data_IF_243841762181
#
_entry.id   IF_243841762181
#
_cell.length_a   1.000
_cell.length_b   1.000
_cell.length_c   1.000
_cell.angle_alpha   90.00
_cell.angle_beta   90.00
_cell.angle_gamma   90.00
#
_symmetry.space_group_name_H-M   'P 1'
#
loop_
_entity.id
_entity.type
_entity.pdbx_description
1 polymer ?
#
# COMPACT_ATOMS: atom_id res chain seq x y z
N UNK A 1 54.53 27.28 62.74
CA UNK A 1 53.27 26.91 62.62
C UNK A 1 52.22 27.72 62.41
N UNK A 2 51.99 27.85 61.09
CA UNK A 2 51.84 26.65 60.10
C UNK A 2 51.62 27.34 59.03
N UNK A 3 52.39 27.00 58.33
CA UNK A 3 51.89 27.43 56.65
C UNK A 3 50.86 26.93 55.57
N UNK A 4 50.24 28.35 54.95
CA UNK A 4 49.40 28.13 54.15
C UNK A 4 49.51 27.22 53.24
N UNK A 5 48.68 26.08 52.78
CA UNK A 5 48.84 25.46 51.25
C UNK A 5 47.49 25.75 50.65
N UNK A 6 47.95 26.81 49.52
CA UNK A 6 47.00 26.95 48.54
C UNK A 6 46.63 25.98 47.63
N UNK A 7 45.85 25.69 47.35
CA UNK A 7 45.97 24.59 46.06
C UNK A 7 45.55 24.83 44.75
N UNK A 8 46.97 24.59 44.32
CA UNK A 8 47.54 24.58 42.56
C UNK A 8 45.98 23.71 42.12
N UNK A 9 45.72 24.54 40.89
CA UNK A 9 44.60 24.16 39.87
C UNK A 9 45.00 22.57 39.00
N UNK A 10 44.12 21.47 39.25
CA UNK A 10 44.54 20.23 38.66
C UNK A 10 44.32 20.05 37.41
N UNK A 11 45.18 19.35 36.34
CA UNK A 11 45.29 19.45 35.05
C UNK A 11 43.95 18.68 34.84
N UNK A 12 42.96 19.67 33.64
CA UNK A 12 41.88 19.03 33.00
C UNK A 12 42.14 17.46 32.46
N UNK A 13 41.38 16.72 32.17
CA UNK A 13 41.32 15.34 31.05
C UNK A 13 41.25 15.82 29.73
N UNK A 14 42.37 15.36 29.39
CA UNK A 14 41.82 15.71 27.72
C UNK A 14 41.12 14.65 27.14
N UNK A 15 39.96 15.06 26.84
CA UNK A 15 38.79 13.90 25.88
C UNK A 15 39.26 13.46 24.49
N UNK A 16 39.98 12.37 24.46
CA UNK A 16 40.43 11.48 23.76
C UNK A 16 39.13 11.61 22.94
N UNK A 17 38.88 12.15 21.61
CA UNK A 17 38.08 12.00 20.52
C UNK A 17 37.94 10.87 19.15
N UNK A 18 37.92 9.28 20.28
CA UNK A 18 37.71 8.83 19.02
C UNK A 18 36.88 8.66 17.88
N UNK A 19 36.56 9.05 17.00
CA UNK A 19 35.83 9.06 15.80
C UNK A 19 35.24 7.99 15.50
N UNK A 20 33.79 7.38 15.96
CA UNK A 20 33.38 6.03 15.78
C UNK A 20 33.60 5.77 14.19
N UNK A 21 34.31 4.73 13.58
CA UNK A 21 34.10 4.26 12.46
C UNK A 21 32.84 3.43 12.37
N UNK A 22 31.98 3.67 11.42
CA UNK A 22 30.28 3.27 11.46
C UNK A 22 30.91 1.62 11.20
N UNK A 23 30.29 0.63 12.07
CA UNK A 23 30.57 -0.66 11.69
C UNK A 23 29.51 -1.09 11.39
N UNK A 24 29.79 -1.26 9.83
CA UNK A 24 28.35 -1.92 9.20
C UNK A 24 27.83 -3.16 10.17
N UNK A 25 26.55 -3.26 11.13
CA UNK A 25 25.74 -4.03 11.81
C UNK A 25 25.60 -4.65 10.34
N UNK A 26 25.60 -6.20 10.50
CA UNK A 26 24.90 -6.79 10.14
C UNK A 26 23.44 -7.04 9.81
N UNK A 27 23.01 -6.13 8.78
CA UNK A 27 21.40 -5.98 8.86
C UNK A 27 20.75 -7.38 8.63
N UNK A 28 19.83 -7.19 9.48
CA UNK A 28 18.68 -8.76 9.18
C UNK A 28 17.97 -8.40 8.25
N UNK A 29 17.87 -9.81 7.02
CA UNK A 29 16.62 -9.32 6.37
C UNK A 29 15.88 -9.72 6.50
N UNK A 30 15.31 -8.47 5.78
CA UNK A 30 13.47 -8.92 5.72
C UNK A 30 12.99 -10.08 5.36
N UNK A 31 12.13 -11.00 6.48
CA UNK A 31 11.44 -12.18 6.37
C UNK A 31 10.82 -12.49 4.90
N UNK A 32 10.66 -13.00 3.73
CA UNK A 32 9.30 -13.46 3.22
C UNK A 32 8.68 -14.10 3.33
N UNK A 33 6.93 -13.28 4.10
CA UNK A 33 5.74 -13.85 3.82
C UNK A 33 5.59 -14.42 2.91
N UNK A 34 4.65 -16.35 3.06
CA UNK A 34 4.66 -16.42 1.68
C UNK A 34 3.62 -15.88 1.06
N UNK A 35 3.93 -16.16 -0.42
CA UNK A 35 3.25 -15.37 -1.60
C UNK A 35 2.19 -16.50 -2.37
N UNK A 36 1.79 -16.12 -3.60
CA UNK A 36 1.24 -17.05 -4.37
C UNK A 36 1.98 -18.23 -4.69
N UNK A 37 1.67 -19.44 -4.78
CA UNK A 37 2.61 -20.23 -5.71
C UNK A 37 3.05 -20.13 -7.06
N UNK A 38 4.04 -19.70 -7.70
CA UNK A 38 4.17 -19.38 -8.73
C UNK A 38 5.13 -20.63 -9.59
N UNK A 39 3.94 -21.33 -10.45
CA UNK A 39 4.86 -22.44 -11.42
C UNK A 39 5.51 -21.96 -11.64
N UNK A 40 6.62 -23.13 -12.33
CA UNK A 40 8.20 -23.21 -12.92
C UNK A 40 7.54 -22.56 -14.63
N UNK A 41 9.11 -21.83 -15.02
CA UNK A 41 8.72 -21.41 -16.15
C UNK A 41 8.18 -22.51 -17.29
N UNK A 42 7.09 -22.30 -17.86
CA UNK A 42 6.16 -23.04 -18.31
C UNK A 42 5.83 -22.43 -19.31
N UNK A 43 5.94 -22.56 -20.59
CA UNK A 43 4.82 -21.61 -22.11
C UNK A 43 3.38 -21.34 -21.50
N UNK A 44 3.17 -22.92 -21.37
CA UNK A 44 1.99 -22.80 -20.83
C UNK A 44 1.55 -23.72 -19.30
N UNK A 45 0.48 -22.94 -19.18
CA UNK A 45 -0.20 -23.66 -17.65
C UNK A 45 -1.94 -23.62 -17.84
N UNK A 46 -1.73 -24.76 -17.06
CA UNK A 46 -2.99 -25.34 -17.19
C UNK A 46 -4.23 -25.09 -16.15
N UNK A 47 -5.30 -24.81 -15.97
CA UNK A 47 -6.19 -24.58 -14.57
C UNK A 47 -7.76 -24.73 -15.09
N UNK A 48 -8.73 -25.01 -14.13
CA UNK A 48 -9.69 -24.82 -14.37
C UNK A 48 -10.58 -23.66 -13.73
N UNK A 49 -11.57 -23.44 -14.21
CA UNK A 49 -12.63 -22.00 -13.92
C UNK A 49 -13.39 -22.95 -12.58
N UNK A 50 -13.19 -21.64 -11.13
CA UNK A 50 -13.57 -22.48 -10.01
C UNK A 50 -15.14 -21.39 -9.42
N UNK A 51 -15.03 -22.29 -8.80
CA UNK A 51 -16.58 -21.67 -8.35
C UNK A 51 -16.65 -19.80 -7.76
N UNK A 52 -17.21 -19.06 -8.27
CA UNK A 52 -16.68 -17.47 -8.03
C UNK A 52 -15.63 -16.97 -8.77
N UNK A 53 -15.55 -17.61 -9.70
CA UNK A 53 -14.21 -16.83 -10.82
C UNK A 53 -15.82 -16.80 -11.87
N UNK A 54 -14.43 -15.67 -12.50
CA UNK A 54 -14.82 -15.25 -14.22
C UNK A 54 -13.50 -15.53 -14.98
N UNK A 55 -13.72 -15.28 -16.39
CA UNK A 55 -12.30 -15.48 -17.20
C UNK A 55 -11.94 -14.22 -17.12
N UNK A 56 -12.54 -13.21 -16.85
CA UNK A 56 -11.71 -12.08 -16.92
C UNK A 56 -10.68 -11.60 -15.46
N UNK A 57 -11.11 -12.13 -14.48
CA UNK A 57 -10.21 -12.43 -12.94
C UNK A 57 -9.03 -13.37 -13.54
N UNK A 58 -9.33 -14.55 -14.16
CA UNK A 58 -8.17 -15.28 -14.77
C UNK A 58 -7.42 -14.92 -15.04
N UNK A 59 -7.48 -13.94 -16.33
CA UNK A 59 -6.61 -13.04 -17.23
C UNK A 59 -5.96 -11.88 -16.29
N UNK A 60 -6.67 -11.63 -15.70
CA UNK A 60 -5.68 -10.77 -14.97
C UNK A 60 -5.03 -11.11 -13.61
N UNK A 61 -5.45 -12.31 -13.28
CA UNK A 61 -4.30 -12.89 -12.34
C UNK A 61 -3.19 -13.51 -12.87
N UNK A 62 -3.23 -13.84 -14.23
CA UNK A 62 -1.91 -14.61 -14.79
C UNK A 62 -1.49 -13.32 -16.03
N UNK A 63 -2.47 -11.84 -16.20
CA UNK A 63 -1.57 -11.20 -16.87
C UNK A 63 -1.31 -11.22 -18.28
N UNK A 64 -2.44 -12.47 -18.69
CA UNK A 64 -3.09 -12.39 -20.20
C UNK A 64 -4.37 -11.83 -20.77
N UNK A 65 -4.36 -11.19 -21.66
CA UNK A 65 -5.89 -11.02 -21.93
C UNK A 65 -7.04 -11.92 -21.75
N UNK A 66 -8.18 -11.61 -22.09
CA UNK A 66 -9.14 -12.16 -22.13
C UNK A 66 -9.28 -13.03 -23.54
N UNK A 67 -9.02 -12.00 -24.82
CA UNK A 67 -8.88 -12.95 -26.28
C UNK A 67 -7.77 -14.21 -25.92
N UNK A 68 -6.89 -14.28 -25.65
CA UNK A 68 -6.06 -15.15 -25.43
C UNK A 68 -5.82 -16.01 -24.68
N UNK A 69 -6.50 -15.85 -23.83
CA UNK A 69 -7.44 -16.91 -22.38
C UNK A 69 -8.35 -17.79 -23.58
N UNK A 70 -9.10 -16.68 -24.01
CA UNK A 70 -10.58 -17.35 -24.92
C UNK A 70 -9.68 -18.24 -25.92
N UNK A 71 -9.22 -17.85 -26.68
CA UNK A 71 -8.40 -18.68 -27.86
C UNK A 71 -8.03 -19.77 -27.13
N UNK A 72 -6.70 -19.77 -26.58
CA UNK A 72 -5.84 -20.71 -26.18
C UNK A 72 -6.83 -21.99 -25.41
N UNK A 73 -7.93 -21.55 -24.57
CA UNK A 73 -8.63 -22.48 -24.21
C UNK A 73 -9.54 -22.87 -24.96
N UNK A 74 -9.68 -22.57 -26.08
CA UNK A 74 -10.93 -22.89 -27.22
C UNK A 74 -12.23 -22.59 -26.68
N UNK A 75 -12.36 -21.62 -26.18
CA UNK A 75 -13.82 -21.34 -25.34
C UNK A 75 -14.80 -20.47 -26.48
N UNK A 76 -15.82 -21.58 -27.06
CA UNK A 76 -16.94 -20.70 -27.99
C UNK A 76 -17.44 -19.18 -27.31
N UNK A 77 -17.98 -19.17 -26.29
CA UNK A 77 -18.74 -18.55 -25.83
C UNK A 77 -18.50 -17.70 -24.41
N UNK A 78 -17.44 -16.71 -24.04
CA UNK A 78 -16.90 -16.09 -23.63
C UNK A 78 -17.74 -15.94 -22.03
N UNK A 79 -19.28 -15.53 -22.11
CA UNK A 79 -20.00 -15.18 -21.46
C UNK A 79 -21.28 -16.40 -20.75
N UNK A 80 -20.76 -17.65 -20.97
CA UNK A 80 -21.67 -18.55 -20.89
C UNK A 80 -20.51 -19.63 -20.73
N UNK A 81 -19.71 -19.83 -19.42
CA UNK A 81 -18.46 -20.55 -19.00
C UNK A 81 -18.59 -21.40 -17.96
N UNK A 82 -18.69 -22.81 -18.11
CA UNK A 82 -18.91 -23.52 -17.04
C UNK A 82 -18.12 -24.00 -15.83
N UNK A 83 -18.50 -23.76 -14.49
CA UNK A 83 -17.59 -24.48 -13.72
C UNK A 83 -16.64 -25.50 -13.77
N UNK A 84 -15.04 -25.82 -13.91
CA UNK A 84 -14.42 -26.47 -14.20
C UNK A 84 -14.30 -26.87 -15.27
N UNK A 85 -14.36 -25.87 -16.48
CA UNK A 85 -14.16 -25.53 -17.81
C UNK A 85 -12.43 -25.46 -17.93
N UNK A 86 -11.94 -26.09 -18.90
CA UNK A 86 -10.28 -26.35 -18.47
C UNK A 86 -9.97 -25.15 -19.12
N UNK A 87 -8.52 -24.27 -18.59
CA UNK A 87 -8.65 -23.26 -18.99
C UNK A 87 -6.51 -22.98 -19.56
N UNK A 88 -6.35 -22.57 -20.59
CA UNK A 88 -4.64 -22.91 -20.75
C UNK A 88 -4.05 -21.34 -20.58
N UNK A 89 -3.54 -21.46 -20.03
CA UNK A 89 -2.74 -19.51 -19.55
C UNK A 89 -1.48 -19.60 -20.13
N UNK A 90 -1.20 -19.05 -21.60
CA UNK A 90 -0.21 -19.22 -22.40
C UNK A 90 0.62 -17.93 -21.36
N UNK A 91 1.69 -18.25 -20.85
CA UNK A 91 2.88 -17.15 -20.29
C UNK A 91 3.53 -16.62 -21.47
N UNK A 92 3.40 -15.37 -21.80
CA UNK A 92 4.43 -14.72 -22.79
C UNK A 92 5.68 -14.14 -22.42
N UNK A 93 5.88 -14.34 -21.41
CA UNK A 93 7.21 -13.38 -20.29
C UNK A 93 7.97 -14.25 -19.72
N UNK A 94 9.28 -14.46 -20.75
CA UNK A 94 10.34 -14.77 -19.78
C UNK A 94 11.06 -13.88 -18.94
N UNK A 95 10.33 -12.69 -18.58
CA UNK A 95 10.60 -11.73 -17.97
C UNK A 95 10.13 -11.92 -16.17
N UNK A 96 11.32 -11.89 -15.57
CA UNK A 96 10.84 -11.66 -13.70
C UNK A 96 11.58 -10.53 -13.64
N UNK A 97 10.82 -10.35 -12.48
CA UNK A 97 10.76 -8.67 -11.53
C UNK A 97 12.16 -9.08 -10.40
N UNK A 98 12.89 -7.66 -10.26
CA UNK A 98 14.10 -8.37 -9.01
C UNK A 98 13.20 -9.01 -7.90
N UNK A 99 14.22 -10.27 -7.29
CA UNK A 99 14.10 -11.02 -6.58
C UNK A 99 14.26 -10.61 -5.04
N UNK A 100 15.09 -9.14 -5.19
CA UNK A 100 14.61 -8.48 -3.58
C UNK A 100 13.84 -8.30 -3.12
N UNK A 101 13.51 -8.70 -1.42
CA UNK A 101 12.67 -8.13 -0.09
C UNK A 101 13.51 -6.53 0.13
N UNK A 102 12.01 -5.78 -0.38
CA UNK A 102 12.49 -4.31 0.15
C UNK A 102 12.25 -3.87 1.37
N UNK A 103 11.13 -4.60 1.34
CA UNK A 103 9.94 -4.08 3.05
C UNK A 103 9.03 -5.20 3.48
N UNK A 104 9.08 -5.16 4.38
CA UNK A 104 8.21 -5.73 5.33
C UNK A 104 6.80 -5.56 5.46
N UNK A 105 5.73 -6.60 5.34
CA UNK A 105 4.50 -6.22 5.12
C UNK A 105 3.91 -5.39 6.27
N UNK A 106 4.23 -5.42 7.05
CA UNK A 106 3.82 -4.74 8.52
C UNK A 106 4.34 -3.02 7.95
N UNK A 107 5.48 -2.95 7.27
CA UNK A 107 5.83 -1.63 6.58
C UNK A 107 4.69 -0.92 5.61
N UNK A 108 4.55 -1.71 4.56
CA UNK A 108 3.24 -1.21 4.13
C UNK A 108 1.70 -1.48 4.58
N UNK A 109 1.42 -2.03 5.46
CA UNK A 109 0.34 -2.11 6.05
C UNK A 109 0.35 -0.64 7.37
N UNK A 110 -0.33 0.23 7.35
CA UNK A 110 -0.88 1.28 8.16
C UNK A 110 -1.54 0.83 9.63
N UNK A 111 -0.49 -0.18 10.20
CA UNK A 111 -0.80 -0.70 11.20
C UNK A 111 0.14 -0.59 12.59
N UNK A 112 0.09 -1.17 13.71
CA UNK A 112 1.21 -1.49 14.99
C UNK A 112 2.41 -0.78 14.50
N UNK A 113 3.26 -0.79 13.53
CA UNK A 113 4.33 -0.54 13.45
C UNK A 113 4.44 1.15 13.39
N UNK A 114 3.53 1.92 13.08
CA UNK A 114 3.47 3.29 13.10
C UNK A 114 3.06 4.44 14.58
N UNK A 115 2.46 3.33 15.90
CA UNK A 115 1.99 3.81 16.80
C UNK A 115 2.90 5.06 16.97
N UNK A 116 4.24 4.60 17.27
CA UNK A 116 5.40 6.22 17.59
C UNK A 116 5.51 6.56 16.83
N UNK A 117 5.06 6.50 15.31
CA UNK A 117 5.44 7.85 14.29
C UNK A 117 4.28 8.97 14.21
N UNK A 118 5.01 10.17 14.89
CA UNK A 118 4.53 11.18 14.30
C UNK A 118 4.61 11.91 13.19
N UNK A 119 4.00 11.46 12.16
CA UNK A 119 4.18 11.86 10.83
C UNK A 119 4.31 13.63 10.37
N UNK A 120 3.18 14.48 11.34
CA UNK A 120 3.09 15.75 11.68
C UNK A 120 4.92 16.37 11.60
N UNK A 121 5.29 15.87 13.01
CA UNK A 121 6.59 16.34 13.38
C UNK A 121 7.60 15.93 12.33
N UNK A 122 7.51 14.46 12.15
CA UNK A 122 8.53 14.50 10.50
C UNK A 122 8.21 15.05 9.28
N UNK A 123 7.41 15.36 8.94
CA UNK A 123 7.37 16.22 8.03
C UNK A 123 7.83 17.68 8.18
N UNK A 124 7.24 17.89 9.11
CA UNK A 124 7.94 19.69 9.68
C UNK A 124 9.41 19.36 10.08
N UNK A 125 9.86 18.67 10.67
CA UNK A 125 11.74 18.30 10.68
C UNK A 125 12.08 18.66 9.27
N UNK A 126 12.00 17.64 8.20
CA UNK A 126 12.40 17.39 6.60
C UNK A 126 12.51 18.64 5.77
N UNK A 127 11.11 19.31 6.18
CA UNK A 127 11.10 20.95 5.75
C UNK A 127 11.56 21.46 4.19
N UNK A 128 10.72 19.88 3.65
CA UNK A 128 10.74 20.28 2.00
C UNK A 128 9.26 20.84 1.67
N UNK A 129 9.14 20.67 0.56
CA UNK A 129 7.89 21.22 -0.34
C UNK A 129 6.52 20.71 0.43
N UNK A 130 6.27 19.52 1.24
CA UNK A 130 5.31 18.79 1.64
C UNK A 130 4.78 19.47 2.43
N UNK A 131 5.96 20.17 3.81
CA UNK A 131 5.17 21.06 4.86
C UNK A 131 5.41 22.28 4.39
N UNK A 132 5.34 23.08 3.35
CA UNK A 132 4.58 24.29 3.09
C UNK A 132 3.09 24.13 2.62
N UNK A 133 2.59 22.77 2.19
CA UNK A 133 1.24 22.48 1.52
C UNK A 133 0.19 23.08 2.73
N UNK A 134 -0.97 23.95 1.90
CA UNK A 134 -1.83 24.24 2.24
C UNK A 134 -3.17 24.17 1.64
N UNK A 135 -4.16 23.19 1.67
CA UNK A 135 -5.34 22.79 0.75
C UNK A 135 -6.32 22.59 1.46
N UNK A 136 -7.74 23.46 0.55
CA UNK A 136 -8.89 23.29 1.07
C UNK A 136 -9.34 21.96 1.33
N UNK A 137 -9.71 21.42 2.12
CA UNK A 137 -10.92 19.99 2.17
C UNK A 137 -12.03 20.44 1.33
N UNK A 138 -12.60 18.57 1.18
CA UNK A 138 -13.89 18.66 1.56
C UNK A 138 -15.61 19.94 1.89
N UNK A 139 -14.64 19.92 2.97
CA UNK A 139 -15.59 20.36 4.28
C UNK A 139 -15.07 21.83 5.01
N UNK A 140 -14.25 22.21 3.98
CA UNK A 140 -14.18 23.44 3.75
C UNK A 140 -12.75 23.88 4.93
N UNK A 141 -12.37 22.48 5.52
CA UNK A 141 -10.92 22.90 6.77
C UNK A 141 -9.54 22.77 5.79
N UNK A 142 -8.86 23.43 6.36
CA UNK A 142 -7.64 23.65 5.76
C UNK A 142 -6.46 22.28 6.12
N UNK A 143 -5.73 21.67 5.20
CA UNK A 143 -4.99 20.48 5.59
C UNK A 143 -3.78 20.88 5.00
N UNK A 144 -2.91 20.62 5.83
CA UNK A 144 -1.57 20.61 5.58
C UNK A 144 -1.30 19.75 4.59
N UNK A 145 0.33 19.44 4.45
CA UNK A 145 0.80 18.01 3.62
C UNK A 145 1.20 17.01 4.23
N UNK A 146 1.11 16.85 5.70
CA UNK A 146 0.94 16.07 6.76
C UNK A 146 -0.36 15.44 7.15
N UNK A 147 -1.41 16.43 6.42
CA UNK A 147 -3.22 15.56 7.22
C UNK A 147 -3.37 15.13 5.85
N UNK A 148 -2.76 15.45 4.89
CA UNK A 148 -3.07 14.71 3.27
C UNK A 148 -2.69 13.48 3.33
N UNK A 149 -1.69 13.30 3.42
CA UNK A 149 -0.85 12.19 3.78
C UNK A 149 -1.34 11.28 5.09
N UNK A 150 -1.40 11.65 6.43
CA UNK A 150 -2.12 10.73 6.74
C UNK A 150 -4.10 10.59 6.57
N UNK A 151 -4.42 11.41 5.76
CA UNK A 151 -5.85 10.96 5.54
C UNK A 151 -5.94 9.76 4.36
N UNK A 152 -4.74 9.79 3.33
CA UNK A 152 -4.66 8.72 2.63
C UNK A 152 -4.13 7.56 2.97
N UNK A 153 -3.29 7.61 4.13
CA UNK A 153 -2.47 6.41 4.95
C UNK A 153 -3.99 5.76 5.56
N UNK A 154 -4.60 6.44 5.74
CA UNK A 154 -5.27 5.98 7.03
C UNK A 154 -6.93 5.45 6.22
N UNK A 155 -7.52 5.86 4.79
CA UNK A 155 -7.88 5.66 4.16
C UNK A 155 -7.79 4.30 3.25
N UNK A 156 -6.73 3.98 3.13
CA UNK A 156 -6.32 2.74 1.84
C UNK A 156 -5.66 2.09 3.02
N UNK A 157 -5.20 2.24 3.97
CA UNK A 157 -4.09 1.13 4.89
C UNK A 157 -2.78 1.07 4.58
N UNK A 158 -2.57 1.91 4.08
CA UNK A 158 -0.79 1.87 3.51
C UNK A 158 -0.28 3.28 4.47
N UNK A 159 0.98 2.69 4.59
CA UNK A 159 1.67 2.56 5.73
C UNK A 159 2.57 4.23 5.26
N UNK A 160 2.25 5.27 5.85
CA UNK A 160 2.73 7.02 5.73
C UNK A 160 4.34 7.17 5.45
N UNK A 161 5.32 5.80 5.96
CA UNK A 161 6.52 6.14 5.66
C UNK A 161 6.38 5.78 4.05
N UNK A 162 6.12 4.75 3.50
CA UNK A 162 5.98 4.21 2.17
C UNK A 162 5.54 5.42 1.20
N UNK A 163 4.26 5.94 1.43
CA UNK A 163 4.29 7.16 0.30
C UNK A 163 5.17 8.04 0.94
N UNK A 164 5.66 8.60 1.62
CA UNK A 164 6.66 9.70 1.94
C UNK A 164 7.97 9.04 1.16
N UNK A 165 8.71 7.61 1.18
CA UNK A 165 9.81 7.21 0.42
C UNK A 165 9.54 7.33 -1.02
N UNK A 166 8.21 7.06 -1.62
CA UNK A 166 8.01 6.86 -3.23
C UNK A 166 7.77 8.44 -3.43
N UNK A 167 7.66 9.46 -2.80
CA UNK A 167 7.42 11.13 -2.97
C UNK A 167 8.89 11.57 -2.54
N UNK A 168 9.86 11.30 -2.32
CA UNK A 168 10.97 11.64 -2.00
C UNK A 168 12.16 10.96 -3.24
N UNK A 169 11.80 10.02 -3.23
CA UNK A 169 12.23 9.35 -4.78
C UNK A 169 11.85 9.34 -5.89
N UNK A 170 10.92 9.82 -6.11
CA UNK A 170 9.80 10.55 -7.27
C UNK A 170 10.25 11.97 -7.37
N UNK A 171 10.49 12.58 -6.66
CA UNK A 171 10.38 14.14 -6.48
C UNK A 171 11.15 14.94 -5.56
N UNK A 172 11.83 14.44 -4.70
CA UNK A 172 12.40 14.85 -3.37
C UNK A 172 11.45 15.88 -2.89
N UNK A 173 10.14 15.97 -2.89
CA UNK A 173 9.19 16.65 -2.10
C UNK A 173 8.90 17.00 -0.42
N UNK A 174 9.41 15.76 -0.22
CA UNK A 174 10.06 15.59 1.61
C UNK A 174 10.62 16.51 1.84
N UNK A 175 12.27 16.41 1.30
CA UNK A 175 13.51 17.50 1.88
C UNK A 175 13.66 18.49 0.79
N UNK A 176 13.21 18.52 -0.38
CA UNK A 176 13.52 19.53 -0.93
C UNK A 176 12.11 20.69 -1.02
N UNK A 177 12.70 22.09 -0.43
CA UNK A 177 11.93 23.14 -0.45
C UNK A 177 11.15 23.82 -2.07
N UNK A 178 11.91 23.23 -2.64
CA UNK A 178 12.26 24.25 -3.74
C UNK A 178 12.22 23.16 -5.27
N UNK A 179 11.44 22.08 -5.00
CA UNK A 179 11.24 21.35 -6.43
C UNK A 179 10.71 21.93 -7.48
N UNK A 180 12.01 21.90 -9.20
CA UNK A 180 11.88 22.19 -10.07
C UNK A 180 11.08 21.41 -11.09
N UNK A 181 10.66 22.38 -12.08
CA UNK A 181 9.70 21.60 -13.75
C UNK A 181 8.90 20.49 -12.96
N UNK A 182 8.66 19.53 -13.50
CA UNK A 182 7.94 18.69 -13.49
C UNK A 182 7.95 17.74 -11.92
N UNK A 183 8.50 18.23 -11.21
CA UNK A 183 8.57 17.91 -9.88
C UNK A 183 8.30 18.96 -8.87
N UNK A 184 7.96 20.33 -9.66
CA UNK A 184 7.14 21.27 -8.77
C UNK A 184 5.44 21.10 -8.94
N UNK A 185 4.98 19.98 -9.71
CA UNK A 185 3.55 19.79 -9.93
C UNK A 185 3.15 18.56 -9.10
N UNK A 186 4.51 17.60 -9.77
CA UNK A 186 4.30 15.90 -9.27
C UNK A 186 5.28 15.00 -8.48
N UNK A 187 4.39 15.19 -7.11
CA UNK A 187 4.96 14.78 -5.62
C UNK A 187 5.59 13.66 -5.87
N UNK A 188 5.04 12.56 -6.66
CA UNK A 188 5.43 11.15 -6.68
C UNK A 188 6.29 11.21 -7.82
N UNK A 189 6.11 12.19 -9.04
CA UNK A 189 6.78 12.02 -10.16
C UNK A 189 6.01 11.31 -11.17
N UNK A 190 4.93 10.88 -11.12
CA UNK A 190 4.09 10.41 -11.95
C UNK A 190 3.38 11.61 -12.69
N UNK A 191 3.82 11.60 -14.00
CA UNK A 191 3.10 12.41 -14.93
C UNK A 191 2.62 12.30 -16.00
N UNK A 192 2.34 10.71 -15.76
CA UNK A 192 1.50 10.47 -16.78
C UNK A 192 -0.38 10.65 -15.93
N UNK A 193 -0.28 11.08 -14.98
CA UNK A 193 -1.43 10.86 -14.01
C UNK A 193 -2.05 12.46 -13.93
N UNK A 194 -2.73 12.62 -13.19
CA UNK A 194 -3.13 14.11 -12.65
C UNK A 194 -2.69 14.91 -12.01
N UNK A 195 -1.70 16.13 -11.82
CA UNK A 195 -0.97 16.79 -10.81
C UNK A 195 -1.56 16.63 -9.83
N UNK A 196 -0.40 17.39 -8.64
CA UNK A 196 -0.89 17.68 -7.29
C UNK A 196 -1.00 16.67 -6.28
N UNK A 197 -0.50 16.71 -4.93
CA UNK A 197 -0.23 16.07 -3.82
C UNK A 197 -1.58 15.11 -3.59
N UNK A 198 -2.39 15.25 -3.32
CA UNK A 198 -3.94 14.40 -3.03
C UNK A 198 -3.89 13.37 -4.30
N UNK A 199 -4.54 13.67 -5.88
CA UNK A 199 -4.37 12.85 -6.66
C UNK A 199 -3.31 11.57 -6.87
N UNK A 200 -1.96 12.15 -6.73
CA UNK A 200 -0.96 11.43 -6.57
C UNK A 200 -0.74 10.72 -5.11
N UNK A 201 -1.07 11.06 -4.66
CA UNK A 201 -1.03 9.81 -3.02
C UNK A 201 -1.91 8.77 -2.93
N UNK A 202 -3.24 9.36 -3.56
CA UNK A 202 -4.22 8.10 -3.98
C UNK A 202 -3.73 7.44 -5.36
N UNK A 203 -3.48 7.97 -6.05
CA UNK A 203 -3.15 6.73 -6.88
C UNK A 203 -2.19 5.80 -6.64
N UNK A 204 -1.15 6.07 -5.75
CA UNK A 204 -0.38 5.37 -5.31
C UNK A 204 -0.85 4.39 -4.12
N UNK A 205 -1.21 5.20 -3.18
CA UNK A 205 -1.93 3.95 -2.16
C UNK A 205 -2.71 2.89 -2.57
N UNK A 206 -3.56 3.25 -4.03
CA UNK A 206 -4.19 2.48 -4.98
C UNK A 206 -3.50 1.23 -5.30
N UNK A 207 -2.50 1.57 -5.98
CA UNK A 207 -1.50 0.66 -6.68
C UNK A 207 -0.65 0.11 -5.52
N UNK A 208 -0.75 0.68 -5.05
CA UNK A 208 -0.05 -0.14 -3.39
C UNK A 208 -0.64 -1.42 -3.18
N UNK A 209 -2.13 -1.00 -3.04
CA UNK A 209 -2.99 -1.63 -1.94
C UNK A 209 -3.26 -2.87 -3.41
N UNK A 210 -3.28 -2.39 -4.65
CA UNK A 210 -3.12 -3.67 -6.12
C UNK A 210 -2.32 -4.60 -5.71
N UNK A 211 -0.99 -4.31 -5.57
CA UNK A 211 -0.12 -5.34 -5.60
C UNK A 211 0.08 -6.02 -4.11
N UNK A 212 0.18 -5.50 -3.16
CA UNK A 212 -0.33 -6.29 -1.39
C UNK A 212 -1.24 -7.29 -1.81
N UNK A 213 -2.58 -6.73 -1.85
CA UNK A 213 -3.98 -7.82 -2.23
C UNK A 213 -3.82 -8.66 -2.94
N UNK A 214 -3.60 -8.41 -4.29
CA UNK A 214 -3.15 -9.24 -5.56
C UNK A 214 -2.48 -9.87 -5.52
N UNK A 215 -1.03 -9.98 -4.24
CA UNK A 215 -0.55 -10.78 -4.32
C UNK A 215 -0.75 -11.93 -2.99
N UNK A 216 -1.25 -11.01 -2.04
CA UNK A 216 -1.93 -11.58 -1.33
C UNK A 216 -3.25 -12.67 -0.96
N UNK A 217 -3.59 -12.02 -1.68
CA UNK A 217 -5.15 -12.85 -1.70
C UNK A 217 -5.49 -13.56 -2.72
N UNK A 218 -5.45 -12.55 -3.64
CA UNK A 218 -5.72 -12.79 -5.69
C UNK A 218 -4.99 -13.59 -6.24
N UNK A 219 -3.78 -13.99 -5.72
CA UNK A 219 -2.71 -15.16 -6.76
C UNK A 219 -2.52 -14.33 -7.73
N UNK A 220 -2.39 -13.21 -8.28
CA UNK A 220 -2.01 -11.94 -8.83
C UNK A 220 -0.13 -12.18 -9.09
N UNK A 221 0.09 -12.72 -10.58
CA UNK A 221 1.21 -12.77 -10.24
C UNK A 221 2.17 -12.22 -11.18
N UNK A 222 1.02 -11.28 -12.36
CA UNK A 222 1.98 -10.31 -13.25
C UNK A 222 1.59 -9.49 -12.60
N UNK A 223 2.99 -8.15 -12.89
CA UNK A 223 2.98 -7.29 -12.75
C UNK A 223 2.85 -6.35 -14.09
N UNK A 224 2.19 -5.69 -14.57
CA UNK A 224 1.84 -4.82 -16.03
C UNK A 224 3.12 -3.56 -16.04
N UNK A 225 3.39 -3.06 -16.76
CA UNK A 225 4.75 -1.77 -17.03
C UNK A 225 3.63 -0.76 -17.50
N UNK A 226 3.86 0.15 -17.12
CA UNK A 226 3.69 1.88 -18.40
C UNK A 226 3.36 1.38 -19.75
N UNK A 227 4.93 0.78 -20.15
CA UNK A 227 4.57 0.66 -21.84
C UNK A 227 4.05 -0.70 -22.60
N UNK A 228 3.55 -1.34 -21.74
CA UNK A 228 2.18 -2.41 -22.01
C UNK A 228 3.04 -4.20 -21.79
N UNK A 229 4.41 -3.69 -21.50
CA UNK A 229 5.18 -4.85 -20.69
C UNK A 229 4.59 -5.32 -19.99
N UNK A 230 4.49 -6.83 -20.01
CA UNK A 230 4.22 -7.66 -18.25
C UNK A 230 5.74 -8.59 -17.99
N UNK A 231 5.73 -8.35 -16.83
CA UNK A 231 6.61 -9.26 -16.22
C UNK A 231 6.12 -10.06 -14.96
N UNK A 232 6.71 -11.36 -14.98
CA UNK A 232 6.18 -12.03 -13.36
C UNK A 232 7.15 -11.49 -12.23
N UNK A 233 6.58 -11.42 -11.18
CA UNK A 233 7.15 -11.53 -9.59
C UNK A 233 7.90 -12.48 -9.35
N UNK A 234 8.75 -12.00 -8.95
CA UNK A 234 10.07 -12.84 -8.94
C UNK A 234 9.57 -13.94 -7.43
N UNK A 235 9.87 -15.61 -7.71
CA UNK A 235 9.40 -16.09 -6.64
C UNK A 235 10.30 -15.97 -5.20
N UNK A 236 9.70 -15.93 -4.28
CA UNK A 236 9.91 -15.62 -2.66
C UNK A 236 9.56 -13.91 -2.31
N UNK A 237 9.23 -13.25 -2.96
CA UNK A 237 8.79 -12.00 -3.02
C UNK A 237 7.33 -12.00 -1.51
N UNK A 238 7.48 -11.08 -0.76
CA UNK A 238 6.27 -10.71 0.03
C UNK A 238 5.45 -9.65 -0.38
N UNK A 239 3.62 -9.65 -0.17
CA UNK A 239 3.46 -8.64 -0.38
C UNK A 239 3.63 -7.19 -0.59
N UNK A 240 4.68 -7.41 0.61
CA UNK A 240 4.59 -5.40 0.59
C UNK A 240 5.58 -4.95 -0.35
N UNK A 241 6.85 -6.06 -0.65
CA UNK A 241 7.81 -5.64 -2.05
C UNK A 241 6.98 -5.63 -3.30
N UNK A 242 5.87 -6.57 -3.23
CA UNK A 242 5.49 -6.89 -4.18
C UNK A 242 4.53 -5.28 -4.90
N UNK A 243 3.96 -4.65 -3.76
CA UNK A 243 3.10 -3.43 -3.92
C UNK A 243 4.04 -2.14 -4.14
N UNK A 244 5.27 -2.11 -3.94
CA UNK A 244 6.24 -0.99 -4.38
C UNK A 244 6.80 -1.30 -5.46
N UNK A 245 7.08 -2.79 -6.06
CA UNK A 245 7.62 -3.28 -7.39
C UNK A 245 6.36 -2.78 -8.16
N UNK A 246 5.35 -3.01 -8.24
CA UNK A 246 4.02 -2.57 -9.01
C UNK A 246 3.42 -1.46 -9.18
N UNK A 247 4.06 -0.99 -7.61
CA UNK A 247 3.39 0.73 -8.30
C UNK A 247 4.42 1.68 -8.56
N UNK A 248 5.84 1.05 -8.96
CA UNK A 248 6.80 1.68 -9.74
C UNK A 248 6.91 1.13 -11.27
N UNK A 249 5.98 -0.08 -11.61
CA UNK A 249 6.22 -0.49 -12.72
C UNK A 249 4.84 0.39 -13.64
N UNK A 250 3.85 0.51 -12.76
CA UNK A 250 2.92 1.77 -13.64
C UNK A 250 3.17 2.69 -13.91
N UNK A 251 4.47 2.96 -13.25
CA UNK A 251 5.02 4.48 -14.10
C UNK A 251 6.32 4.54 -14.83
N UNK A 252 6.79 3.22 -15.16
CA UNK A 252 8.14 2.78 -15.95
C UNK A 252 8.14 1.61 -16.80
N UNK A 253 9.40 1.61 -17.45
CA UNK A 253 9.43 0.27 -18.51
C UNK A 253 10.17 -0.90 -17.71
N UNK A 254 10.08 -1.67 -17.89
CA UNK A 254 11.05 -2.98 -17.34
C UNK A 254 12.22 -2.52 -17.09
N UNK A 255 12.80 -2.17 -17.96
CA UNK A 255 14.18 -1.99 -18.32
C UNK A 255 14.84 -0.95 -17.42
N UNK A 256 14.09 -0.44 -16.53
CA UNK A 256 13.78 1.02 -15.84
C UNK A 256 13.76 1.11 -14.12
N UNK A 257 12.93 -0.21 -14.09
CA UNK A 257 12.50 -0.92 -12.45
C UNK A 257 13.41 -0.76 -11.53
N UNK A 258 14.66 -1.62 -12.04
CA UNK A 258 16.00 -1.54 -11.32
C UNK A 258 16.30 -0.85 -10.20
N UNK A 259 16.82 0.11 -11.51
CA UNK A 259 17.10 1.29 -10.86
C UNK A 259 15.39 2.44 -10.22
N UNK A 260 14.67 2.25 -10.25
CA UNK A 260 13.64 3.02 -9.74
C UNK A 260 13.25 2.33 -8.11
N UNK A 261 13.30 1.04 -8.06
CA UNK A 261 13.39 0.43 -6.69
C UNK A 261 14.76 0.33 -5.84
N UNK A 262 15.77 1.19 -6.71
CA UNK A 262 17.17 1.40 -5.80
C UNK A 262 17.14 2.38 -5.13
N UNK A 263 16.08 3.82 -6.16
CA UNK A 263 16.16 5.22 -5.71
C UNK A 263 15.01 5.07 -4.42
N UNK A 264 13.71 3.83 -4.38
CA UNK A 264 12.98 3.85 -3.26
C UNK A 264 13.88 3.29 -2.36
N UNK A 265 14.63 2.45 -2.04
CA UNK A 265 15.23 1.71 -0.94
C UNK A 265 16.23 2.94 -0.57
N UNK A 266 17.15 3.75 -1.32
CA UNK A 266 17.97 4.80 -0.39
C UNK A 266 17.20 6.37 0.20
N UNK A 267 16.01 6.32 -0.94
CA UNK A 267 14.96 7.37 -0.51
C UNK A 267 14.23 6.89 1.15
N UNK A 268 14.16 5.50 1.33
CA UNK A 268 13.42 4.49 2.50
C UNK A 268 14.43 4.74 3.78
N UNK A 269 15.37 4.52 3.16
CA UNK A 269 16.83 4.12 4.62
C UNK A 269 17.34 5.40 4.76
N UNK A 270 17.24 6.58 3.85
CA UNK A 270 17.37 8.04 4.25
C UNK A 270 16.81 8.85 5.47
N UNK A 271 15.54 8.42 5.07
CA UNK A 271 14.30 8.74 5.84
C UNK A 271 14.31 8.01 7.11
N UNK A 272 14.00 7.15 7.17
CA UNK A 272 13.83 5.89 8.19
C UNK A 272 14.61 4.97 8.50
N UNK A 273 15.71 4.76 7.85
CA UNK A 273 16.21 3.88 8.72
C UNK A 273 16.32 2.46 8.22
N UNK A 274 17.17 1.39 8.79
CA UNK A 274 16.59 0.12 7.94
C UNK A 274 14.93 -0.19 8.14
N UNK A 275 14.80 -1.11 6.97
CA UNK A 275 13.11 -1.14 7.07
C UNK A 275 13.06 -2.83 7.76
N UNK A 276 14.01 -3.56 7.85
CA UNK A 276 14.16 -4.22 8.95
C UNK A 276 13.90 -4.10 10.38
N UNK A 277 14.63 -3.26 10.73
CA UNK A 277 14.47 -2.97 12.41
C UNK A 277 12.96 -2.28 12.34
N UNK A 278 12.48 -1.99 11.48
CA UNK A 278 10.67 -1.31 11.44
C UNK A 278 9.77 -2.52 11.54
N UNK A 279 10.39 -3.91 11.11
CA UNK A 279 8.89 -4.84 11.03
C UNK A 279 8.34 -5.29 12.52
N UNK A 280 7.30 -5.05 12.59
CA UNK A 280 6.08 -4.88 13.53
C UNK A 280 5.61 -6.84 13.62
N UNK A 281 5.76 -7.32 12.59
CA UNK A 281 5.82 -8.86 12.81
C UNK A 281 4.42 -9.28 11.79
N UNK A 282 3.78 -10.42 11.58
CA UNK A 282 2.80 -10.44 10.61
C UNK A 282 1.38 -9.28 10.57
N UNK A 283 1.17 -9.12 9.65
CA UNK A 283 -0.26 -8.21 9.73
C UNK A 283 -0.98 -8.68 9.90
N UNK A 284 -1.24 -10.31 9.69
CA UNK A 284 -2.47 -10.90 10.48
C UNK A 284 -2.06 -11.77 11.50
N UNK A 285 -2.29 -11.27 12.46
CA UNK A 285 -1.55 -12.28 13.70
C UNK A 285 -2.44 -13.92 13.66
N UNK A 286 -1.41 -14.92 14.44
CA UNK A 286 -1.33 -15.87 14.60
C UNK A 286 -3.10 -16.24 15.14
N UNK A 287 -4.26 -17.01 15.11
CA UNK A 287 -5.28 -16.89 15.84
C UNK A 287 -5.78 -15.98 15.77
N UNK A 288 -5.92 -14.76 14.88
CA UNK A 288 -7.30 -13.93 14.82
C UNK A 288 -8.54 -14.46 14.38
N UNK A 289 -9.40 -14.23 14.83
CA UNK A 289 -10.82 -14.41 14.59
C UNK A 289 -11.55 -13.74 14.55
N UNK A 290 -12.25 -13.22 13.09
CA UNK A 290 -13.19 -12.41 12.94
C UNK A 290 -14.65 -12.85 14.26
N UNK A 291 -15.05 -11.17 14.61
CA UNK A 291 -16.29 -11.42 15.90
C UNK A 291 -17.15 -11.87 14.91
N UNK A 292 -18.52 -12.04 15.71
CA UNK A 292 -19.60 -12.89 14.74
C UNK A 292 -20.68 -11.24 14.40
N UNK A 293 -20.24 -11.24 12.67
CA UNK A 293 -20.95 -10.08 12.59
C UNK A 293 -22.75 -9.95 12.71
N UNK A 294 -23.14 -9.40 13.22
CA UNK A 294 -24.97 -8.94 12.53
C UNK A 294 -24.95 -7.68 11.26
N UNK A 295 -26.28 -8.51 10.82
CA UNK A 295 -26.32 -7.11 9.83
C UNK A 295 -26.71 -5.58 10.68
N UNK A 296 -26.10 -4.78 10.08
CA UNK A 296 -26.04 -3.58 10.66
C UNK A 296 -27.57 -2.96 10.99
N UNK A 297 -28.12 -3.15 10.78
CA UNK A 297 -29.75 -2.45 11.25
C UNK A 297 -30.66 -3.28 12.56
N UNK A 298 -31.43 -2.71 12.70
CA UNK A 298 -32.21 -3.69 13.73
C UNK A 298 -32.88 -4.59 13.20
N UNK A 299 -33.39 -5.82 14.67
CA UNK A 299 -34.35 -6.35 14.02
C UNK A 299 -35.34 -6.42 13.61
N UNK A 300 -35.83 -6.84 12.70
CA UNK A 300 -37.37 -6.90 11.69
C UNK A 300 -37.38 -5.67 10.71
N UNK A 301 -36.39 -4.78 10.64
CA UNK A 301 -35.96 -4.02 9.61
C UNK A 301 -35.43 -4.65 8.07
N UNK A 302 -36.04 -3.89 7.16
CA UNK A 302 -35.04 -4.41 5.77
C UNK A 302 -34.68 -3.65 5.34
N UNK A 303 -33.59 -4.00 4.42
CA UNK A 303 -32.48 -3.16 3.62
C UNK A 303 -32.17 -4.18 2.36
N UNK A 304 -31.60 -3.19 1.21
CA UNK A 304 -31.42 -3.98 0.15
C UNK A 304 -30.29 -3.69 -0.16
N UNK A 305 -29.41 -5.08 -0.21
CA UNK A 305 -27.84 -4.98 -1.00
C UNK A 305 -27.45 -4.47 -2.03
N UNK A 306 -27.40 -3.51 -2.01
CA UNK A 306 -27.13 -2.50 -3.59
C UNK A 306 -26.18 -2.54 -4.38
N UNK A 307 -24.60 -2.92 -3.50
CA UNK A 307 -23.68 -3.25 -3.59
C UNK A 307 -22.93 -4.84 -3.07
N UNK A 308 -22.42 -5.29 -3.96
CA UNK A 308 -21.48 -6.90 -3.82
C UNK A 308 -20.54 -6.36 -3.20
N UNK A 309 -19.64 -7.53 -2.98
CA UNK A 309 -18.60 -7.62 -1.98
C UNK A 309 -17.49 -6.71 -3.00
N UNK A 310 -16.99 -6.05 -2.09
CA UNK A 310 -15.95 -4.75 -3.17
C UNK A 310 -14.95 -4.36 -1.96
N UNK A 311 -13.71 -3.75 -2.79
CA UNK A 311 -12.85 -3.10 -1.93
C UNK A 311 -13.43 -2.01 -0.97
N UNK A 312 -12.80 -2.11 0.50
CA UNK A 312 -12.66 -1.34 1.48
C UNK A 312 -13.00 0.34 0.86
N UNK A 313 -12.26 0.78 -0.02
CA UNK A 313 -12.04 2.34 -0.25
C UNK A 313 -11.96 2.71 -1.83
N UNK A 314 -11.11 1.61 -2.35
CA UNK A 314 -11.14 1.65 -3.41
C UNK A 314 -10.61 0.16 -4.55
N UNK A 315 -10.67 -0.15 -6.05
CA UNK A 315 -10.56 -1.29 -6.69
C UNK A 315 -9.63 -1.95 -5.66
N UNK A 316 -8.06 -1.17 -5.83
CA UNK A 316 -7.13 -2.21 -5.24
C UNK A 316 -6.95 -2.38 -3.81
N UNK A 317 -8.03 -1.96 -3.15
CA UNK A 317 -7.81 -2.40 -1.22
C UNK A 317 -8.27 -3.64 -1.48
N UNK A 318 -8.41 -4.52 -0.55
CA UNK A 318 -8.97 -5.62 0.79
C UNK A 318 -10.22 -5.55 0.29
N UNK A 319 -10.90 -7.01 -0.41
CA UNK A 319 -12.58 -6.84 -0.28
C UNK A 319 -12.98 -6.96 1.18
N UNK A 320 -13.50 -6.13 1.76
CA UNK A 320 -13.76 -5.98 3.11
C UNK A 320 -14.99 -4.96 2.79
N UNK A 321 -15.63 -4.72 2.04
CA UNK A 321 -16.87 -3.84 1.94
C UNK A 321 -18.30 -4.75 1.09
N UNK A 322 -19.35 -4.36 1.48
CA UNK A 322 -20.78 -4.77 1.21
C UNK A 322 -21.64 -3.28 1.65
N UNK A 323 -22.56 -2.68 0.20
CA UNK A 323 -23.65 -1.60 0.23
C UNK A 323 -25.02 -2.09 0.70
N UNK A 324 -25.60 -1.49 1.57
CA UNK A 324 -27.00 -1.60 2.22
C UNK A 324 -27.51 -0.24 2.23
N UNK A 325 -28.79 0.00 1.50
CA UNK A 325 -29.59 0.74 1.80
C UNK A 325 -31.22 0.81 2.78
N UNK A 326 -31.19 1.57 3.34
CA UNK A 326 -32.86 1.26 4.19
C UNK A 326 -33.91 0.86 3.11
N UNK A 327 -34.66 0.71 3.43
CA UNK A 327 -36.05 -0.01 1.93
C UNK A 327 -36.90 1.27 2.22
N UNK A 328 -36.74 2.42 2.82
CA UNK A 328 -37.19 3.57 2.94
C UNK A 328 -36.64 4.45 2.49
N UNK A 329 -35.51 4.55 1.71
CA UNK A 329 -34.39 5.17 1.10
C UNK A 329 -34.86 5.47 -0.54
N UNK A 330 -34.61 6.57 -0.73
CA UNK A 330 -34.42 7.14 -2.35
C UNK A 330 -33.25 6.88 -2.82
N UNK A 331 -33.69 5.09 -3.49
CA UNK A 331 -32.08 4.93 -3.96
C UNK A 331 -31.75 5.87 -5.33
N UNK A 332 -30.69 6.43 -5.32
CA UNK A 332 -30.38 7.54 -6.25
C UNK A 332 -30.61 9.24 -6.03
N UNK A 333 -31.25 9.03 -4.59
CA UNK A 333 -30.62 10.70 -3.79
C UNK A 333 -30.45 10.67 -3.31
N UNK A 334 -29.62 12.30 -3.10
CA UNK A 334 -28.72 12.54 -1.60
C UNK A 334 -29.81 12.80 -0.65
N UNK A 335 -30.97 11.93 -0.04
CA UNK A 335 -32.09 12.51 0.91
C UNK A 335 -31.62 11.95 2.42
N UNK A 336 -31.42 12.08 3.50
CA UNK A 336 -30.98 11.54 4.70
C UNK A 336 -32.30 10.50 5.10
N UNK A 337 -31.93 9.52 5.15
CA UNK A 337 -32.83 8.17 5.57
C UNK A 337 -33.49 8.46 7.09
N UNK A 338 -34.15 8.15 7.34
CA UNK A 338 -34.93 7.97 9.00
C UNK A 338 -34.45 7.20 9.55
N UNK A 339 -33.55 6.20 9.45
CA UNK A 339 -33.22 4.47 9.15
C UNK A 339 -31.55 4.63 10.08
N UNK A 340 -31.30 4.50 10.87
CA UNK A 340 -30.47 4.44 11.48
C UNK A 340 -29.33 2.90 11.20
N UNK A 341 -28.26 2.87 11.11
CA UNK A 341 -26.79 2.31 10.96
C UNK A 341 -26.98 1.62 12.28
N UNK A 342 -26.70 0.26 13.05
CA UNK A 342 -26.29 0.03 14.21
C UNK A 342 -25.27 -1.02 13.75
N UNK A 343 -23.69 -0.90 14.94
CA UNK A 343 -22.83 -1.66 15.01
C UNK A 343 -22.99 -3.15 14.76
N UNK A 344 -21.95 -3.81 13.87
CA UNK A 344 -22.53 -4.89 13.48
C UNK A 344 -21.82 -5.79 14.55
N UNK A 345 -20.73 -5.62 15.58
CA UNK A 345 -20.51 -6.61 16.75
C UNK A 345 -20.51 -5.73 17.77
N UNK A 346 -19.94 -5.94 18.72
CA UNK A 346 -19.95 -5.40 19.93
C UNK A 346 -18.27 -5.21 20.11
N UNK A 347 -18.19 -3.71 20.55
CA UNK A 347 -16.57 -2.76 20.35
C UNK A 347 -16.33 -1.68 20.94
N UNK A 348 -15.00 -1.08 20.83
CA UNK A 348 -15.14 0.16 21.19
C UNK A 348 -15.01 1.31 20.00
N UNK A 349 -16.18 2.63 19.86
CA UNK A 349 -15.72 3.12 18.55
C UNK A 349 -14.34 3.99 18.61
N UNK A 350 -13.31 3.62 17.93
CA UNK A 350 -11.84 4.21 18.06
C UNK A 350 -12.25 5.46 16.97
N UNK A 351 -12.82 5.41 16.25
CA UNK A 351 -13.13 6.80 15.08
C UNK A 351 -14.48 7.12 15.14
N UNK A 352 -14.53 8.27 15.02
CA UNK A 352 -15.79 8.54 15.02
C UNK A 352 -15.69 10.40 13.84
N UNK A 353 -15.97 10.35 12.38
CA UNK A 353 -15.75 11.17 11.55
C UNK A 353 -17.11 11.73 11.17
N UNK A 354 -17.54 12.91 9.89
CA UNK A 354 -18.39 12.86 9.42
C UNK A 354 -18.57 12.16 7.88
N UNK A 355 -19.73 11.31 8.05
CA UNK A 355 -19.86 9.83 7.31
C UNK A 355 -19.15 8.62 7.33
N UNK A 356 -18.63 8.63 8.89
CA UNK A 356 -17.65 7.10 9.31
C UNK A 356 -17.23 6.97 10.42
N UNK A 357 -17.64 5.66 10.96
CA UNK A 357 -17.23 5.35 12.26
C UNK A 357 -16.30 3.90 12.00
N UNK A 358 -15.71 3.51 12.68
CA UNK A 358 -14.75 2.96 13.36
C UNK A 358 -14.87 2.26 14.56
N UNK A 359 -14.80 0.88 14.34
CA UNK A 359 -15.48 -0.39 15.49
C UNK A 359 -14.23 -0.67 15.64
N UNK A 360 -13.74 -1.20 16.77
CA UNK A 360 -12.53 -2.06 17.18
C UNK A 360 -13.24 -2.99 18.52
#
# INVERSE_FOLDING_TARGET
MVPTNTPVPSATPTRSTATPTPSATPTTPVSPTPGPTIAPDLALEFTTLKNGQYLGYVAQRYGVSLDELVQFSGIINPDVVPIGQGLIIPHHTDLATPDEVLLPDSELVYGQGYVDFDLAAFVEEQGGRLSQVSMTGLDGEQWSGADVVERVAARYSVGPRVLLALMEAGSGWVTDPDPQGNAADYPLGHTNGAPGLLPQLEWAANELNHGFYGWLDRGETAIPFEDGTIARGAPGLNPGTVAVQRTLAADTSFSQLPGRLTAFDEAYRRLFGDPAELDAGPVLPAGLAQPELHLPWKPGEWWHLTGGPHGGWVSGSGWAALDFVPENAVIGGCIPADSWAVAAAPGVVARSLPGEILLD
#
